data_IF_691473452617
#
_entry.id   IF_691473452617
#
_cell.length_a   1.000
_cell.length_b   1.000
_cell.length_c   1.000
_cell.angle_alpha   90.00
_cell.angle_beta   90.00
_cell.angle_gamma   90.00
#
_symmetry.space_group_name_H-M   'P 1'
#
loop_
_entity.id
_entity.type
_entity.pdbx_description
1 polymer ?
#
# COMPACT_ATOMS: atom_id res chain seq x y z
N UNK A 1 -8.78 23.46 -26.97
CA UNK A 1 -7.79 23.70 -25.13
C UNK A 1 -6.40 23.09 -25.87
N UNK A 2 -5.61 24.19 -25.74
CA UNK A 2 -4.14 23.48 -26.19
C UNK A 2 -3.26 23.50 -25.14
N UNK A 3 -2.77 22.76 -24.44
CA UNK A 3 -1.79 22.54 -23.39
C UNK A 3 -0.65 22.05 -24.09
N UNK A 4 0.38 23.29 -24.20
CA UNK A 4 2.20 23.12 -24.60
C UNK A 4 2.73 23.14 -23.50
N UNK A 5 3.39 22.15 -23.45
CA UNK A 5 4.77 22.41 -22.88
C UNK A 5 5.03 22.74 -21.66
N UNK A 6 5.00 22.67 -20.59
CA UNK A 6 6.35 22.53 -19.59
C UNK A 6 5.28 21.02 -18.37
N UNK A 7 6.30 19.90 -18.14
CA UNK A 7 6.66 19.26 -17.13
C UNK A 7 6.56 17.38 -17.21
N UNK A 8 7.08 17.39 -18.01
CA UNK A 8 7.62 15.65 -17.78
C UNK A 8 9.35 15.34 -17.47
N UNK A 9 9.84 16.23 -16.91
CA UNK A 9 10.90 15.52 -15.73
C UNK A 9 9.77 13.85 -15.28
N UNK A 10 10.71 12.79 -16.04
CA UNK A 10 10.56 11.18 -15.66
C UNK A 10 9.85 11.32 -14.31
N UNK A 11 8.30 11.27 -14.09
CA UNK A 11 7.77 10.84 -13.18
C UNK A 11 7.32 9.52 -13.02
N UNK A 12 8.47 8.82 -13.87
CA UNK A 12 7.85 7.34 -13.57
C UNK A 12 8.00 6.81 -12.39
N UNK A 13 7.08 6.12 -11.54
CA UNK A 13 6.95 5.60 -10.25
C UNK A 13 8.06 4.53 -10.22
N UNK A 14 9.14 4.45 -9.38
CA UNK A 14 10.19 3.30 -9.35
C UNK A 14 9.34 1.26 -9.66
N UNK A 15 10.08 0.85 -10.13
CA UNK A 15 9.63 -0.10 -10.73
C UNK A 15 10.28 -1.24 -9.42
N UNK A 16 9.60 -2.09 -8.72
CA UNK A 16 10.27 -2.87 -7.59
C UNK A 16 9.67 -4.57 -8.27
N UNK A 17 10.49 -5.64 -8.00
CA UNK A 17 10.54 -7.12 -8.58
C UNK A 17 9.89 -7.79 -7.16
N UNK A 18 9.00 -8.25 -7.14
CA UNK A 18 8.79 -9.32 -6.36
C UNK A 18 8.63 -10.99 -6.91
N UNK A 19 9.17 -12.10 -6.45
CA UNK A 19 9.29 -13.07 -6.95
C UNK A 19 8.48 -14.04 -5.98
N UNK A 20 6.95 -14.30 -6.72
CA UNK A 20 6.42 -15.47 -5.95
C UNK A 20 6.89 -17.04 -5.77
N UNK A 21 7.89 -17.20 -6.64
CA UNK A 21 8.49 -18.82 -6.22
C UNK A 21 9.59 -19.11 -5.18
N UNK A 22 10.06 -17.93 -4.84
CA UNK A 22 11.29 -17.70 -3.50
C UNK A 22 10.08 -17.92 -2.17
N UNK A 23 10.98 -18.30 -1.18
CA UNK A 23 10.45 -18.33 -0.45
C UNK A 23 9.08 -16.84 0.96
N UNK A 24 8.17 -17.20 1.25
CA UNK A 24 7.33 -15.75 1.73
C UNK A 24 8.31 -14.98 2.30
N UNK A 25 8.96 -15.32 3.41
CA UNK A 25 10.07 -14.95 3.83
C UNK A 25 11.31 -13.34 2.75
N UNK A 26 11.36 -13.92 1.70
CA UNK A 26 12.06 -13.52 0.88
C UNK A 26 11.66 -12.65 -0.12
N UNK A 27 10.53 -12.74 -0.60
CA UNK A 27 9.55 -12.23 -1.21
C UNK A 27 9.61 -10.67 -1.36
N UNK A 28 9.50 -9.85 -0.18
CA UNK A 28 9.50 -8.18 -0.35
C UNK A 28 11.28 -7.90 -0.22
N UNK A 29 12.11 -8.63 -0.35
CA UNK A 29 13.87 -8.08 0.30
C UNK A 29 14.07 -6.54 -1.06
N UNK A 30 13.74 -7.31 -1.78
CA UNK A 30 14.03 -5.91 -3.13
C UNK A 30 13.10 -4.42 -2.86
N UNK A 31 11.55 -4.86 -2.13
CA UNK A 31 11.18 -3.21 -1.77
C UNK A 31 11.65 -2.87 -0.69
N UNK A 32 12.08 -3.92 0.56
CA UNK A 32 12.78 -3.53 1.44
C UNK A 32 14.56 -2.79 1.48
N UNK A 33 14.53 -3.47 0.68
CA UNK A 33 16.05 -2.73 0.33
C UNK A 33 15.98 -1.13 -0.60
N UNK A 34 14.68 -0.74 -1.40
CA UNK A 34 14.57 0.78 -1.27
C UNK A 34 14.01 1.43 -0.80
N UNK A 35 13.50 0.69 0.63
CA UNK A 35 12.69 1.77 1.43
C UNK A 35 13.58 1.80 2.47
N UNK A 36 14.57 0.90 2.85
CA UNK A 36 15.76 1.04 3.67
C UNK A 36 16.71 2.40 2.85
N UNK A 37 17.17 2.20 1.82
CA UNK A 37 18.14 3.42 1.15
C UNK A 37 17.15 4.45 1.65
N UNK A 38 15.84 4.85 1.42
CA UNK A 38 15.17 5.77 1.20
C UNK A 38 15.20 6.47 3.07
N UNK A 39 15.61 5.44 3.88
CA UNK A 39 15.35 5.72 5.30
C UNK A 39 14.40 5.98 5.78
N UNK A 40 13.11 6.27 5.15
CA UNK A 40 11.62 6.36 5.41
C UNK A 40 11.39 5.14 6.44
N UNK A 41 11.57 4.19 6.67
CA UNK A 41 11.23 3.10 7.42
C UNK A 41 11.01 3.78 9.14
N UNK A 42 12.21 3.64 9.66
CA UNK A 42 12.56 3.59 10.99
C UNK A 42 11.28 5.44 11.58
N UNK A 43 11.47 6.17 10.63
CA UNK A 43 10.76 7.73 10.61
C UNK A 43 8.89 7.05 10.64
N UNK A 44 8.95 6.30 9.25
CA UNK A 44 7.41 5.86 9.79
C UNK A 44 6.73 5.22 10.76
N UNK A 45 8.03 4.18 11.49
CA UNK A 45 7.31 3.65 12.60
C UNK A 45 7.55 4.19 13.98
N UNK A 46 8.00 5.20 13.88
CA UNK A 46 8.89 6.32 15.10
C UNK A 46 7.05 7.24 15.53
N UNK A 47 6.64 7.40 14.58
CA UNK A 47 4.84 8.39 13.91
C UNK A 47 3.86 7.58 14.75
N UNK A 48 4.13 6.16 14.57
CA UNK A 48 3.25 5.32 14.58
C UNK A 48 2.83 4.51 15.89
N UNK A 49 1.61 4.54 16.21
CA UNK A 49 1.18 3.71 17.98
C UNK A 49 -0.28 3.52 17.74
N UNK A 50 -0.03 1.93 17.60
CA UNK A 50 -1.41 1.19 17.59
C UNK A 50 -1.72 1.22 18.92
N UNK A 51 -3.12 1.69 18.56
CA UNK A 51 -3.97 2.83 19.59
C UNK A 51 -4.72 0.87 20.35
N UNK A 52 -5.34 1.13 21.15
CA UNK A 52 -6.33 0.34 22.24
C UNK A 52 -7.25 -0.45 21.64
N UNK A 53 -8.15 0.03 20.38
CA UNK A 53 -8.78 -0.45 19.62
C UNK A 53 -8.24 -1.43 18.33
N UNK A 54 -7.49 -0.42 17.89
CA UNK A 54 -6.53 -1.38 16.69
C UNK A 54 -5.98 -2.48 17.24
N UNK A 55 -5.47 -2.72 18.62
CA UNK A 55 -4.98 -3.85 19.38
C UNK A 55 -6.17 -5.02 19.50
N UNK A 56 -7.43 -4.16 20.10
CA UNK A 56 -8.57 -5.40 19.65
C UNK A 56 -8.78 -5.98 19.05
N UNK A 57 -9.03 -5.37 17.65
CA UNK A 57 -9.00 -5.47 16.22
C UNK A 57 -7.92 -6.89 15.40
N UNK A 58 -6.73 -6.53 15.99
CA UNK A 58 -5.64 -7.11 15.60
C UNK A 58 -5.63 -8.91 16.13
N UNK A 59 -6.05 -8.58 17.75
CA UNK A 59 -6.36 -10.08 18.14
C UNK A 59 -7.61 -10.70 17.31
N UNK A 60 -8.44 -10.40 16.85
CA UNK A 60 -9.32 -10.93 16.93
C UNK A 60 -9.26 -11.43 14.86
N UNK A 61 -8.39 -11.09 14.49
CA UNK A 61 -8.54 -10.55 13.03
C UNK A 61 -7.43 -11.78 13.01
N UNK A 62 -7.64 -12.75 11.99
CA UNK A 62 -7.15 -14.01 11.20
C UNK A 62 -5.94 -13.80 9.92
N UNK A 63 -4.85 -13.73 10.16
CA UNK A 63 -3.74 -13.65 9.08
C UNK A 63 -3.29 -14.98 8.53
N UNK A 64 -3.44 -15.31 7.37
CA UNK A 64 -2.69 -16.57 6.71
C UNK A 64 -1.31 -16.29 7.18
N UNK A 65 -0.76 -17.44 7.40
CA UNK A 65 0.59 -18.07 7.78
C UNK A 65 1.70 -17.29 6.85
N UNK A 66 1.16 -17.59 5.74
CA UNK A 66 2.13 -17.22 4.38
C UNK A 66 2.40 -15.28 4.36
N UNK A 67 1.34 -14.81 4.67
CA UNK A 67 1.33 -13.67 5.21
C UNK A 67 2.20 -13.09 6.41
N UNK A 68 2.06 -13.77 7.54
CA UNK A 68 2.86 -13.46 8.16
C UNK A 68 4.63 -13.41 8.23
N UNK A 69 4.70 -14.59 7.61
CA UNK A 69 6.06 -15.34 7.19
C UNK A 69 6.42 -14.07 6.23
N UNK A 70 6.18 -13.55 5.46
CA UNK A 70 6.30 -12.61 4.60
C UNK A 70 6.42 -10.84 5.29
N UNK A 71 5.65 -10.65 6.78
CA UNK A 71 5.87 -9.27 7.50
C UNK A 71 7.15 -9.51 8.12
N UNK A 72 7.45 -10.99 8.72
CA UNK A 72 8.61 -11.22 9.75
C UNK A 72 10.05 -11.40 8.47
N UNK A 73 9.65 -11.57 7.03
CA UNK A 73 10.70 -11.34 6.31
C UNK A 73 10.98 -9.64 5.97
N UNK A 74 10.27 -8.96 5.80
CA UNK A 74 10.15 -7.82 5.88
C UNK A 74 10.83 -7.41 6.95
N UNK A 75 10.55 -7.52 8.31
CA UNK A 75 10.59 -6.61 9.25
C UNK A 75 12.16 -7.07 9.41
N UNK A 76 12.75 -8.59 9.12
CA UNK A 76 14.24 -9.03 9.25
C UNK A 76 15.11 -8.06 8.47
N UNK A 77 14.30 -8.08 7.32
CA UNK A 77 15.84 -7.42 6.07
C UNK A 77 15.78 -5.71 6.56
N UNK A 78 14.81 -4.76 7.26
CA UNK A 78 14.68 -3.79 7.77
C UNK A 78 16.16 -3.70 8.85
N UNK A 79 16.06 -4.87 9.58
CA UNK A 79 17.12 -5.20 10.89
C UNK A 79 15.63 -4.53 12.04
N UNK A 80 14.47 -4.96 11.78
CA UNK A 80 13.60 -4.36 13.42
C UNK A 80 13.08 -5.79 13.98
N UNK A 81 12.90 -5.38 15.19
CA UNK A 81 12.84 -6.63 16.05
C UNK A 81 11.12 -6.97 15.84
N UNK A 82 11.41 -8.34 15.60
CA UNK A 82 9.80 -9.14 15.76
C UNK A 82 8.57 -8.67 16.70
N UNK A 83 9.12 -8.40 18.09
CA UNK A 83 8.36 -8.66 18.89
C UNK A 83 7.75 -7.33 19.27
N UNK A 84 8.65 -6.14 18.99
CA UNK A 84 7.87 -4.99 19.04
C UNK A 84 7.31 -4.44 17.73
N UNK A 85 7.13 -4.98 16.32
CA UNK A 85 6.59 -4.16 15.66
C UNK A 85 5.93 -5.33 14.34
N UNK A 86 5.86 -6.51 14.87
CA UNK A 86 4.58 -7.88 13.88
C UNK A 86 3.00 -6.40 13.85
N UNK A 87 2.94 -6.54 15.39
CA UNK A 87 1.45 -6.16 15.40
C UNK A 87 1.46 -4.74 14.89
N UNK A 88 2.50 -4.10 14.85
CA UNK A 88 2.33 -2.65 13.80
C UNK A 88 2.40 -3.22 12.46
N UNK A 89 3.39 -3.86 12.06
CA UNK A 89 2.95 -4.70 11.07
C UNK A 89 1.57 -5.24 9.97
N UNK A 90 1.21 -5.88 10.49
CA UNK A 90 -0.57 -6.42 10.96
C UNK A 90 -1.25 -5.42 10.79
N UNK A 91 -1.13 -4.10 11.38
CA UNK A 91 -2.12 -3.10 11.52
C UNK A 91 -1.88 -2.53 10.51
N UNK A 92 -0.82 -2.19 9.61
CA UNK A 92 -0.47 -1.92 8.27
C UNK A 92 -1.57 -2.17 7.21
N UNK A 93 -1.60 -3.78 7.62
CA UNK A 93 -2.57 -4.57 6.33
C UNK A 93 -3.71 -4.19 6.30
N UNK A 94 -4.52 -3.51 7.47
CA UNK A 94 -5.80 -3.52 7.86
C UNK A 94 -6.28 -1.98 8.06
N UNK A 95 -5.01 -1.41 8.32
CA UNK A 95 -5.45 0.14 8.16
C UNK A 95 -6.25 0.89 7.24
N UNK A 96 -6.04 0.01 5.80
CA UNK A 96 -6.98 0.51 4.80
C UNK A 96 -8.28 0.22 4.95
N UNK A 97 -8.91 -1.06 5.77
CA UNK A 97 -10.17 -1.65 6.54
C UNK A 97 -10.73 -1.19 7.29
N UNK A 98 -9.75 -0.94 7.91
CA UNK A 98 -10.24 0.00 9.26
C UNK A 98 -10.39 1.29 9.57
N UNK A 99 -10.52 2.02 8.81
CA UNK A 99 -10.59 3.62 8.82
C UNK A 99 -12.06 3.46 9.58
N UNK A 100 -11.88 4.63 10.54
CA UNK A 100 -10.89 5.68 10.96
C UNK A 100 -10.71 5.18 12.04
N UNK A 101 -10.37 4.07 12.63
CA UNK A 101 -9.24 3.25 14.16
C UNK A 101 -8.08 3.43 13.65
N UNK A 102 -7.78 3.22 12.01
CA UNK A 102 -6.45 3.01 11.54
C UNK A 102 -5.53 4.30 11.84
N UNK A 103 -4.27 4.43 11.01
CA UNK A 103 -3.18 6.16 11.27
C UNK A 103 -3.50 6.21 10.15
N UNK A 104 -4.57 5.63 9.39
CA UNK A 104 -4.88 6.96 8.27
C UNK A 104 -6.58 7.48 8.42
N UNK A 105 -6.58 8.90 8.42
CA UNK A 105 -7.41 9.47 9.42
C UNK A 105 -8.61 9.38 7.91
N UNK A 106 -8.07 9.92 6.64
CA UNK A 106 -8.99 9.57 5.34
C UNK A 106 -8.86 9.04 4.39
N UNK A 107 -9.66 8.49 3.70
CA UNK A 107 -8.78 8.04 2.59
C UNK A 107 -10.00 8.12 1.59
N UNK A 108 -9.86 8.79 0.41
CA UNK A 108 -10.35 9.41 -0.84
C UNK A 108 -10.21 8.25 -2.37
N UNK A 109 -11.27 7.73 -2.73
CA UNK A 109 -11.00 6.58 -4.03
C UNK A 109 -12.39 7.10 -4.77
N UNK A 110 -11.46 7.60 -6.25
CA UNK A 110 -12.63 7.23 -7.28
C UNK A 110 -11.51 6.39 -8.37
N UNK A 111 -13.11 5.71 -8.86
CA UNK A 111 -12.55 4.64 -10.12
C UNK A 111 -12.89 4.61 -11.40
N UNK A 112 -12.91 4.60 -12.89
CA UNK A 112 -13.48 5.15 -13.98
C UNK A 112 -13.40 3.06 -14.37
N UNK A 113 -13.98 2.81 -14.90
CA UNK A 113 -14.30 1.89 -15.85
C UNK A 113 -15.31 1.85 -17.01
N UNK A 114 -14.77 1.88 -18.18
CA UNK A 114 -15.38 1.83 -19.72
C UNK A 114 -14.87 0.75 -20.50
N UNK A 115 -15.78 1.07 -20.96
CA UNK A 115 -15.89 -0.28 -22.35
C UNK A 115 -15.73 0.83 -23.74
N UNK A 116 -14.75 0.50 -24.29
CA UNK A 116 -14.66 1.41 -26.01
C UNK A 116 -15.82 0.08 -26.65
N UNK A 117 -15.53 0.69 -27.94
CA UNK A 117 -16.69 0.25 -29.27
C UNK A 117 -16.06 -0.79 -29.82
N UNK A 118 -14.93 -0.64 -29.55
CA UNK A 118 -13.41 -2.20 -30.21
C UNK A 118 -13.59 -2.97 -29.53
N UNK A 119 -14.14 -3.24 -28.17
CA UNK A 119 -14.13 -3.97 -27.14
C UNK A 119 -12.98 -3.78 -26.20
N UNK A 120 -12.11 -2.60 -26.01
CA UNK A 120 -11.24 -2.42 -25.33
C UNK A 120 -12.05 -1.66 -23.91
N UNK A 121 -11.00 -2.62 -22.81
CA UNK A 121 -11.62 -2.02 -21.52
C UNK A 121 -10.48 -0.92 -20.83
N UNK A 122 -11.02 0.20 -20.71
CA UNK A 122 -9.82 1.08 -19.92
C UNK A 122 -10.22 0.86 -18.15
N UNK A 123 -9.66 0.65 -17.39
CA UNK A 123 -9.44 0.85 -15.91
C UNK A 123 -8.50 1.73 -15.31
N UNK A 124 -8.68 3.04 -14.65
CA UNK A 124 -8.34 4.16 -13.99
C UNK A 124 -9.10 4.38 -12.69
N UNK A 125 -7.81 5.12 -11.95
CA UNK A 125 -8.40 5.16 -10.87
C UNK A 125 -7.20 6.11 -10.07
N UNK A 126 -8.09 7.37 -9.05
CA UNK A 126 -7.42 8.04 -8.15
C UNK A 126 -7.61 7.12 -6.65
N UNK A 127 -6.46 7.28 -6.14
CA UNK A 127 -6.12 7.29 -4.68
C UNK A 127 -5.35 8.50 -3.99
N UNK A 128 -6.36 8.72 -3.21
CA UNK A 128 -6.30 10.24 -1.84
C UNK A 128 -5.98 9.55 -0.81
N UNK A 129 -4.73 9.91 -0.09
CA UNK A 129 -4.25 9.49 1.56
C UNK A 129 -4.20 10.75 1.82
N UNK A 130 -4.81 11.13 2.99
CA UNK A 130 -4.00 12.30 3.92
C UNK A 130 -3.21 11.11 5.11
N UNK A 131 -1.54 10.96 5.25
CA UNK A 131 -1.20 10.08 5.66
C UNK A 131 0.24 11.40 6.58
N UNK A 132 0.60 10.95 7.52
CA UNK A 132 1.74 11.56 8.25
C UNK A 132 2.76 11.96 6.96
N UNK A 133 3.08 13.41 7.17
CA UNK A 133 4.44 13.78 6.31
C UNK A 133 5.37 13.11 7.06
N UNK A 134 6.88 12.66 6.80
CA UNK A 134 7.93 12.09 7.20
C UNK A 134 9.25 12.77 6.68
N UNK A 135 9.22 13.52 7.53
CA UNK A 135 11.03 14.21 6.82
C UNK A 135 11.60 13.60 6.96
N UNK A 136 12.33 13.21 6.22
CA UNK A 136 13.60 12.39 6.03
C UNK A 136 14.91 12.82 5.21
N UNK A 137 16.11 13.25 6.46
CA UNK A 137 17.38 14.09 5.66
C UNK A 137 16.94 15.66 5.21
N UNK A 138 15.87 16.20 5.71
CA UNK A 138 15.29 17.99 5.81
C UNK A 138 14.43 17.20 4.71
N UNK A 139 14.08 16.63 4.14
CA UNK A 139 13.01 16.71 2.67
C UNK A 139 11.92 15.77 3.41
N UNK A 140 10.66 16.47 3.06
CA UNK A 140 9.26 16.19 3.71
C UNK A 140 8.66 15.25 2.52
N UNK A 141 8.91 13.73 2.93
CA UNK A 141 8.30 12.84 1.64
C UNK A 141 6.64 12.61 2.11
N UNK A 142 5.84 12.96 0.92
CA UNK A 142 4.60 12.43 1.18
C UNK A 142 4.75 10.96 0.22
N UNK A 143 3.25 10.34 0.35
CA UNK A 143 2.96 8.98 -0.76
C UNK A 143 3.69 8.66 -1.90
N UNK A 144 3.61 10.27 -3.18
CA UNK A 144 4.08 10.16 -4.19
C UNK A 144 5.51 9.63 -4.32
N UNK A 145 6.25 10.13 -3.35
CA UNK A 145 7.57 10.02 -2.93
C UNK A 145 8.30 8.63 -2.80
N UNK A 146 7.35 7.88 -1.85
CA UNK A 146 7.32 6.62 -1.25
C UNK A 146 6.98 5.27 -2.29
N UNK A 147 6.29 5.97 -3.36
CA UNK A 147 5.19 4.84 -3.76
C UNK A 147 6.08 4.08 -5.03
N UNK A 148 6.07 2.53 -5.04
CA UNK A 148 6.90 1.90 -5.97
C UNK A 148 5.46 1.23 -6.77
N UNK A 149 6.08 0.53 -8.00
CA UNK A 149 5.39 -0.29 -8.75
C UNK A 149 5.82 -1.20 -8.53
N UNK A 150 5.30 -2.44 -7.95
CA UNK A 150 5.46 -3.66 -7.59
C UNK A 150 5.12 -4.30 -9.11
N UNK A 151 6.13 -4.96 -9.24
CA UNK A 151 5.98 -6.21 -10.53
C UNK A 151 6.02 -7.63 -10.01
N UNK A 152 5.02 -8.26 -9.65
CA UNK A 152 4.88 -9.55 -9.63
C UNK A 152 4.74 -10.88 -10.43
N UNK A 153 6.04 -11.87 -9.91
CA UNK A 153 6.54 -12.54 -10.85
C UNK A 153 6.41 -14.16 -10.34
N UNK A 154 6.44 -15.09 -11.29
CA UNK A 154 6.00 -16.36 -11.06
C UNK A 154 6.84 -17.30 -11.98
N UNK A 155 7.52 -18.51 -12.39
CA UNK A 155 8.09 -19.22 -13.47
C UNK A 155 9.17 -18.20 -13.97
N UNK A 156 9.40 -17.11 -13.44
CA UNK A 156 10.36 -15.96 -13.64
C UNK A 156 9.24 -15.18 -15.00
N UNK A 157 7.90 -15.23 -14.81
CA UNK A 157 7.41 -14.40 -15.96
C UNK A 157 6.60 -13.24 -15.33
N UNK A 158 6.22 -11.79 -15.69
CA UNK A 158 5.45 -11.30 -15.32
C UNK A 158 3.72 -11.84 -15.23
N UNK A 159 3.67 -11.45 -13.88
CA UNK A 159 2.24 -12.46 -13.34
C UNK A 159 0.87 -11.28 -13.61
N UNK A 160 1.41 -10.13 -12.60
CA UNK A 160 0.56 -9.46 -12.40
C UNK A 160 1.69 -7.85 -11.77
N UNK A 161 0.85 -7.01 -11.69
CA UNK A 161 1.57 -5.05 -11.09
C UNK A 161 0.47 -4.65 -10.36
N UNK A 162 0.65 -4.33 -9.16
CA UNK A 162 0.51 -3.37 -8.22
C UNK A 162 1.15 -2.23 -7.75
N UNK A 163 0.28 -0.88 -7.34
CA UNK A 163 1.00 0.31 -6.23
C UNK A 163 1.40 -0.50 -5.14
N UNK A 164 3.12 -0.47 -4.57
CA UNK A 164 3.11 -0.77 -3.46
C UNK A 164 3.34 0.11 -2.57
N UNK A 165 3.32 0.00 -1.17
CA UNK A 165 3.53 1.51 0.08
C UNK A 165 4.17 1.04 1.07
N UNK A 166 5.59 1.34 1.75
CA UNK A 166 5.73 1.09 3.26
C UNK A 166 5.17 0.38 4.04
N UNK A 167 5.51 -0.78 4.13
CA UNK A 167 4.83 -1.82 5.00
C UNK A 167 3.70 -2.81 4.73
N UNK A 168 3.05 -2.58 3.55
CA UNK A 168 2.32 -2.93 3.25
C UNK A 168 2.35 -3.94 2.11
N UNK A 169 2.12 -5.50 2.61
CA UNK A 169 2.12 -6.38 1.88
C UNK A 169 0.92 -6.70 0.37
N UNK A 170 -0.46 -6.35 1.46
CA UNK A 170 -1.34 -6.09 0.45
C UNK A 170 -1.44 -5.30 -0.95
N UNK A 171 -2.86 -5.60 -1.32
CA UNK A 171 -2.55 -4.33 -2.71
C UNK A 171 -4.41 -3.66 -3.09
N UNK A 172 -4.14 -2.69 -3.04
CA UNK A 172 -5.48 -1.82 -3.28
C UNK A 172 -5.75 -1.26 -4.61
N UNK A 173 -4.42 -1.42 -5.55
CA UNK A 173 -4.90 -1.40 -6.92
C UNK A 173 -3.66 -2.23 -7.61
N UNK A 174 -4.90 -3.29 -8.44
CA UNK A 174 -3.48 -4.01 -9.07
C UNK A 174 -3.84 -4.15 -10.51
N UNK A 175 -2.99 -4.75 -11.41
CA UNK A 175 -3.96 -5.67 -13.02
C UNK A 175 -2.77 -6.80 -12.96
N UNK A 176 -3.51 -7.85 -13.46
CA UNK A 176 -3.06 -9.26 -13.86
C UNK A 176 -2.84 -9.15 -15.29
N UNK A 177 -1.96 -9.42 -15.63
CA UNK A 177 -1.50 -9.05 -17.41
C UNK A 177 -2.67 -10.78 -18.55
N UNK A 178 -2.91 -10.26 -18.93
CA UNK A 178 -4.02 -10.68 -19.92
C UNK A 178 -5.05 -11.21 -19.06
N UNK A 179 -5.80 -10.68 -18.20
CA UNK A 179 -6.27 -10.92 -17.19
C UNK A 179 -7.13 -9.63 -16.55
N UNK A 180 -7.43 -9.39 -15.28
CA UNK A 180 -8.41 -8.40 -14.85
C UNK A 180 -7.64 -7.27 -14.15
N UNK A 181 -8.10 -6.51 -14.04
CA UNK A 181 -7.49 -5.37 -13.07
C UNK A 181 -8.64 -4.84 -12.03
N UNK A 182 -8.15 -4.55 -10.78
CA UNK A 182 -8.71 -4.35 -10.13
C UNK A 182 -8.06 -3.01 -9.18
N UNK A 183 -9.47 -2.54 -8.01
CA UNK A 183 -9.43 -0.95 -7.48
C UNK A 183 -10.13 -1.69 -6.01
N UNK A 184 -9.84 -1.16 -4.70
CA UNK A 184 -9.82 -1.04 -3.49
C UNK A 184 -11.07 0.33 -3.45
N UNK A 185 -12.04 0.46 -3.14
CA UNK A 185 -12.62 1.97 -2.95
C UNK A 185 -12.85 1.80 -1.05
N UNK A 186 -13.14 2.82 -0.40
CA UNK A 186 -13.02 2.71 0.88
C UNK A 186 -15.05 2.78 1.13
N UNK A 187 -15.29 2.23 1.19
CA UNK A 187 -17.02 2.58 1.79
C UNK A 187 -17.40 2.60 3.14
N UNK A 188 -17.48 4.06 3.30
CA UNK A 188 -18.34 4.46 5.01
C UNK A 188 -19.25 4.27 4.85
N UNK A 189 -20.10 3.13 5.70
CA UNK A 189 -21.32 2.71 6.54
C UNK A 189 -21.98 3.77 7.45
N UNK A 190 -22.97 4.50 7.54
CA UNK A 190 -23.55 5.58 8.42
C UNK A 190 -23.05 6.88 8.53
N UNK A 191 -22.87 7.58 7.53
CA UNK A 191 -23.14 9.01 6.88
C UNK A 191 -24.70 9.24 7.78
N UNK A 192 -25.39 9.03 7.92
CA UNK A 192 -27.14 8.88 8.34
C UNK A 192 -26.93 9.16 10.34
N UNK A 193 -26.11 8.70 10.48
CA UNK A 193 -26.46 8.94 12.37
C UNK A 193 -26.25 10.49 12.21
N UNK A 194 -25.47 11.13 11.60
CA UNK A 194 -25.78 13.02 11.94
C UNK A 194 -26.99 13.62 11.38
N UNK A 195 -27.73 12.24 10.43
CA UNK A 195 -28.64 12.90 10.00
C UNK A 195 -30.21 12.40 10.83
N UNK A 196 -29.82 11.96 12.34
CA UNK A 196 -30.54 12.01 13.15
C UNK A 196 -30.73 12.78 14.73
N UNK A 197 -30.23 14.22 14.27
CA UNK A 197 -30.32 15.15 15.30
C UNK A 197 -30.19 16.22 14.66
N UNK A 198 -31.63 16.70 13.48
CA UNK A 198 -32.12 18.13 13.09
C UNK A 198 -33.01 18.12 13.82
#
# INVERSE_FOLDING_TARGET
FRIEGRLRQNMDVPTVWVDLDVAPELRWRNVTGVYKQMGVFPKVLDNMTVSADLRELLRVTKFDEEHVREMRGYLRDLGLPESSHLDLMKSFQIAYEATPVGPFQWTGCSGLLAAMPNGTVIHGRNLDYFGPEVEVNGTMLHYPEVTLRGMFTRGGEPLYTSVVWPGVIGMHTAMRFGGWSFEQNTRQHDVNASLRYG
#
